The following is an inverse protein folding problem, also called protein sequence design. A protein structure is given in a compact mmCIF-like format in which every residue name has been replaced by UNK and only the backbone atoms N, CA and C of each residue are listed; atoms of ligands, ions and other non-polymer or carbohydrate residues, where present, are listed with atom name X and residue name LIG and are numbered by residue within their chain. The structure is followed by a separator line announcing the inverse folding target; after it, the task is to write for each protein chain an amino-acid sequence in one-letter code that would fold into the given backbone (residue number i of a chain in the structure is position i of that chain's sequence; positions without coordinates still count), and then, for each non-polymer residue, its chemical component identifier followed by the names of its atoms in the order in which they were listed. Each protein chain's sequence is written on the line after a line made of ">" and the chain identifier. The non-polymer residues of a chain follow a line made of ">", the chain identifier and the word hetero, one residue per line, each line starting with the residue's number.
data_IF_695798216657
#
_entry.id   IF_695798216657
#
_cell.length_a   1.000
_cell.length_b   1.000
_cell.length_c   1.000
_cell.angle_alpha   90.00
_cell.angle_beta   90.00
_cell.angle_gamma   90.00
#
_symmetry.space_group_name_H-M   'P 1'
#
loop_
_entity.id
_entity.type
_entity.pdbx_description
1 polymer ?
#
# COMPACT_ATOMS: atom_id res chain seq x y z
N UNK A 1 -16.84 12.35 15.58
CA UNK A 1 -15.65 11.31 15.40
C UNK A 1 -15.07 11.95 13.67
N UNK A 2 -14.73 13.37 13.78
CA UNK A 2 -14.28 13.63 12.39
C UNK A 2 -13.10 12.68 12.12
N UNK A 3 -13.44 12.06 10.29
CA UNK A 3 -12.65 11.59 10.03
C UNK A 3 -11.58 12.56 9.10
N UNK A 4 -10.37 12.57 10.07
CA UNK A 4 -9.27 13.54 9.42
C UNK A 4 -8.85 12.81 8.49
N UNK A 5 -8.93 13.35 7.29
CA UNK A 5 -8.80 12.61 5.73
C UNK A 5 -7.28 12.58 5.67
N UNK A 6 -7.16 12.15 4.48
CA UNK A 6 -5.50 11.66 4.10
C UNK A 6 -4.72 13.54 3.45
N UNK A 7 -5.15 14.36 4.56
CA UNK A 7 -4.62 15.31 4.41
C UNK A 7 -2.94 15.68 5.03
N UNK A 8 -3.12 14.24 5.73
CA UNK A 8 -1.80 14.00 6.75
C UNK A 8 -0.67 13.27 5.81
N UNK A 9 -0.81 12.98 4.80
CA UNK A 9 0.38 12.80 3.47
C UNK A 9 1.07 13.55 2.28
N UNK A 10 2.10 13.92 2.62
CA UNK A 10 2.49 14.70 2.02
C UNK A 10 2.70 14.55 0.18
N UNK A 11 2.15 15.46 -0.34
CA UNK A 11 2.54 14.78 -2.25
C UNK A 11 3.09 13.83 -2.51
N UNK A 12 4.39 14.32 -2.22
CA UNK A 12 5.44 13.58 -2.49
C UNK A 12 5.82 12.42 -2.29
N UNK A 13 5.14 11.88 -0.62
CA UNK A 13 4.89 10.55 -0.30
C UNK A 13 3.89 9.91 -1.32
N UNK A 14 2.57 10.75 -1.24
CA UNK A 14 1.44 10.11 -1.89
C UNK A 14 1.84 9.46 -3.44
N UNK A 15 2.58 10.39 -3.91
CA UNK A 15 3.00 10.09 -5.17
C UNK A 15 3.86 8.79 -5.12
N UNK A 16 4.72 8.52 -4.71
CA UNK A 16 5.69 7.63 -4.09
C UNK A 16 4.55 6.39 -4.12
N UNK A 17 3.92 6.36 -3.08
CA UNK A 17 3.35 5.06 -2.22
C UNK A 17 2.04 4.88 -4.12
N UNK A 18 1.78 5.52 -4.39
CA UNK A 18 0.59 5.67 -5.96
C UNK A 18 1.56 4.52 -6.81
N UNK A 19 3.01 5.22 -7.18
CA UNK A 19 3.60 4.28 -7.95
C UNK A 19 4.08 2.97 -7.50
N UNK A 20 4.32 2.67 -6.09
CA UNK A 20 4.63 1.64 -5.59
C UNK A 20 3.11 0.65 -5.50
N UNK A 21 2.43 1.20 -4.86
CA UNK A 21 0.80 0.16 -5.47
C UNK A 21 0.59 -0.21 -7.10
N UNK A 22 0.68 1.03 -7.69
CA UNK A 22 0.71 0.43 -9.17
C UNK A 22 1.29 -0.93 -9.63
N UNK A 23 3.06 -0.76 -9.22
CA UNK A 23 3.80 -2.19 -9.52
C UNK A 23 3.60 -3.14 -8.40
N UNK A 24 2.84 -3.09 -7.05
CA UNK A 24 2.90 -4.05 -6.63
C UNK A 24 1.57 -5.04 -7.07
N UNK A 25 0.35 -3.76 -7.59
CA UNK A 25 -1.02 -4.33 -8.24
C UNK A 25 -0.49 -5.41 -9.59
N UNK A 26 0.33 -4.77 -10.57
CA UNK A 26 0.87 -5.40 -11.68
C UNK A 26 1.59 -6.52 -11.48
N UNK A 27 3.03 -7.04 -10.19
CA UNK A 27 3.30 -8.17 -9.91
C UNK A 27 2.53 -8.75 -9.12
N UNK A 28 1.35 -8.58 -8.47
CA UNK A 28 0.74 -9.85 -7.66
C UNK A 28 -0.45 -10.10 -9.22
N UNK A 29 -0.87 -9.45 -10.20
CA UNK A 29 -1.16 -10.10 -11.64
C UNK A 29 -0.63 -10.90 -12.37
N UNK A 30 0.71 -10.53 -12.10
CA UNK A 30 1.61 -11.48 -13.05
C UNK A 30 1.90 -12.79 -12.14
N UNK A 31 2.11 -12.85 -10.73
CA UNK A 31 1.84 -13.98 -9.49
C UNK A 31 3.60 -13.74 -9.71
N UNK A 32 4.01 -12.66 -9.08
CA UNK A 32 5.36 -12.17 -9.14
C UNK A 32 5.75 -11.75 -8.23
N UNK A 33 5.67 -12.88 -6.98
CA UNK A 33 5.89 -12.67 -5.65
C UNK A 33 6.92 -12.40 -4.86
N UNK A 34 8.08 -12.50 -5.81
CA UNK A 34 9.26 -11.44 -4.93
C UNK A 34 9.30 -10.11 -5.35
N UNK A 35 8.62 -9.08 -6.45
CA UNK A 35 8.09 -8.35 -6.60
C UNK A 35 7.19 -7.76 -5.55
N UNK A 36 6.13 -8.81 -5.18
CA UNK A 36 4.87 -8.34 -4.45
C UNK A 36 5.96 -8.20 -2.93
N UNK A 37 6.44 -8.97 -2.50
CA UNK A 37 7.34 -8.58 -1.20
C UNK A 37 8.33 -7.58 -1.20
N UNK A 38 8.88 -7.10 -2.12
CA UNK A 38 9.83 -6.22 -2.32
C UNK A 38 9.09 -4.68 -2.50
N UNK A 39 8.12 -4.72 -2.97
CA UNK A 39 7.21 -3.68 -3.01
C UNK A 39 6.42 -3.34 -1.66
N UNK A 40 5.89 -4.35 -0.95
CA UNK A 40 5.46 -4.52 0.24
C UNK A 40 6.29 -3.93 1.31
N UNK A 41 7.53 -4.32 1.25
CA UNK A 41 8.83 -3.45 2.05
C UNK A 41 9.19 -2.17 2.06
N UNK A 42 9.36 -2.35 0.35
CA UNK A 42 9.22 -0.54 0.10
C UNK A 42 8.32 0.28 0.78
N UNK A 43 7.17 0.14 0.76
CA UNK A 43 5.62 0.63 1.15
C UNK A 43 6.06 0.84 2.62
N UNK A 44 6.38 0.18 3.59
CA UNK A 44 6.49 -0.29 5.03
C UNK A 44 7.74 0.64 5.34
N UNK A 45 8.63 0.61 4.88
CA UNK A 45 9.46 1.61 5.13
C UNK A 45 9.04 2.94 4.75
N UNK A 46 8.74 3.80 3.81
CA UNK A 46 8.51 4.81 3.28
C UNK A 46 6.88 5.26 4.66
N UNK A 47 6.41 4.26 4.98
CA UNK A 47 5.16 4.42 5.73
C UNK A 47 5.79 4.78 6.93
N UNK A 48 6.52 4.10 7.49
CA UNK A 48 7.43 4.68 9.20
C UNK A 48 8.16 5.24 9.09
N UNK A 49 8.59 5.86 8.21
CA UNK A 49 9.90 6.71 8.22
C UNK A 49 9.29 8.29 7.72
N UNK A 50 8.00 7.84 6.55
CA UNK A 50 7.51 9.69 6.41
C UNK A 50 6.47 9.89 6.47
N UNK A 51 5.55 9.04 7.25
CA UNK A 51 4.25 9.34 8.01
C UNK A 51 3.92 9.41 8.79
N UNK A 52 3.66 10.50 9.63
CA UNK A 52 3.32 10.82 11.29
C UNK A 52 2.58 9.58 11.83
N UNK A 53 2.52 9.16 12.86
CA UNK A 53 1.42 8.32 13.48
C UNK A 53 -0.08 8.84 13.36
N UNK A 54 -0.50 7.84 12.91
CA UNK A 54 -2.15 8.53 13.06
C UNK A 54 -3.00 6.70 11.59
N UNK A 55 -4.00 7.02 11.76
CA UNK A 55 -4.93 6.67 10.73
C UNK A 55 -4.73 5.96 9.94
N UNK A 56 -4.12 6.64 8.74
CA UNK A 56 -3.38 6.43 7.29
C UNK A 56 -2.34 5.45 7.64
N UNK A 57 -1.57 5.86 8.45
CA UNK A 57 -0.25 4.96 9.00
C UNK A 57 -1.06 3.31 8.98
N UNK A 58 -1.89 3.45 10.43
CA UNK A 58 -2.37 1.90 10.28
C UNK A 58 -2.83 1.41 9.98
N UNK A 59 -4.06 2.05 8.78
CA UNK A 59 -4.54 1.21 7.84
C UNK A 59 -3.38 0.74 6.11
N UNK A 60 -2.71 1.85 5.95
CA UNK A 60 -1.28 1.04 4.87
C UNK A 60 -0.99 0.35 5.74
N UNK A 61 -0.05 0.00 6.71
CA UNK A 61 0.68 -0.99 7.11
C UNK A 61 -0.44 -2.75 7.08
N UNK A 62 -1.53 -2.24 7.72
CA UNK A 62 -2.94 -3.25 7.58
C UNK A 62 -3.25 -4.42 6.47
N UNK A 63 -2.92 -3.17 5.20
CA UNK A 63 -3.38 -4.01 3.69
C UNK A 63 -2.24 -4.22 3.56
N UNK A 64 -0.22 -3.57 3.98
CA UNK A 64 0.38 -4.98 3.71
C UNK A 64 0.38 -5.86 4.68
N UNK A 65 0.28 -6.05 5.40
CA UNK A 65 0.02 -7.17 6.04
C UNK A 65 -1.14 -8.41 5.42
N UNK A 66 -2.28 -7.52 4.82
CA UNK A 66 -3.13 -8.42 3.84
C UNK A 66 -2.66 -9.33 2.82
N UNK A 67 -1.65 -8.04 1.94
CA UNK A 67 -1.06 -8.94 0.79
C UNK A 67 -0.10 -9.66 1.26
N UNK A 68 0.91 -9.82 2.06
CA UNK A 68 1.62 -10.48 2.65
C UNK A 68 1.07 -12.30 2.75
N UNK A 69 0.02 -12.05 3.31
CA UNK A 69 -1.17 -13.29 3.37
C UNK A 69 -1.94 -13.72 2.52
N UNK A 70 -1.97 -12.78 1.74
CA UNK A 70 -2.69 -13.19 0.34
C UNK A 70 -1.91 -13.59 -0.64
N UNK A 71 -0.86 -13.41 -1.26
CA UNK A 71 -0.28 -12.74 -2.71
C UNK A 71 0.31 -14.30 -3.03
N UNK A 72 0.59 -14.99 -1.89
CA UNK A 72 0.55 -16.38 -2.36
C UNK A 72 -0.19 -17.56 -2.94
N UNK A 73 -1.38 -17.13 -2.26
CA UNK A 73 -2.99 -18.08 -2.34
C UNK A 73 -3.49 -17.62 -3.59
N UNK A 74 -3.69 -15.90 -3.48
CA UNK A 74 -4.65 -15.28 -3.89
C UNK A 74 -4.34 -14.15 -4.83
N UNK A 75 -4.03 -14.34 -5.79
CA UNK A 75 -2.49 -12.91 -6.33
C UNK A 75 -3.57 -12.06 -6.85
N UNK A 76 -4.70 -12.37 -7.59
CA UNK A 76 -5.62 -11.33 -7.87
C UNK A 76 -6.20 -10.27 -6.70
N UNK A 77 -6.31 -10.87 -5.39
CA UNK A 77 -6.68 -10.56 -4.19
C UNK A 77 -6.00 -9.51 -3.57
N UNK A 78 -4.27 -9.98 -4.05
CA UNK A 78 -3.28 -9.26 -3.34
C UNK A 78 -3.09 -7.95 -4.75
N UNK A 79 -3.82 -7.96 -5.40
CA UNK A 79 -3.74 -7.08 -6.43
C UNK A 79 -4.75 -5.86 -6.21
N UNK A 80 -6.04 -6.67 -5.43
CA UNK A 80 -7.14 -5.14 -5.24
C UNK A 80 -6.41 -5.10 -4.01
N UNK A 81 -6.30 -5.25 -3.27
CA UNK A 81 -5.70 -4.39 -1.87
C UNK A 81 -4.82 -3.50 -2.18
N UNK A 82 -3.45 -3.56 -3.31
CA UNK A 82 -2.66 -2.35 -3.70
C UNK A 82 -3.58 -1.57 -3.94
N UNK A 83 -4.72 -1.92 -5.34
CA UNK A 83 -5.46 -0.67 -6.17
C UNK A 83 -6.45 0.18 -4.70
N UNK A 84 -6.90 -0.55 -3.79
CA UNK A 84 -7.92 0.34 -2.76
C UNK A 84 -7.22 0.97 -2.24
N UNK A 85 -5.73 0.68 -1.91
CA UNK A 85 -4.56 1.41 -0.68
C UNK A 85 -4.28 3.00 -1.74
N UNK A 86 -3.76 2.46 -2.89
CA UNK A 86 -3.81 3.76 -3.69
C UNK A 86 -5.10 4.73 -4.14
N UNK A 87 -6.55 4.00 -3.79
CA UNK A 87 -7.31 5.13 -3.85
C UNK A 87 -7.20 5.50 -2.88
N UNK A 88 -7.28 5.05 -1.27
CA UNK A 88 -7.07 5.33 -0.24
C UNK A 88 -6.04 6.87 0.12
N UNK A 89 -5.01 7.13 -0.31
CA UNK A 89 -3.96 7.36 -0.69
C UNK A 89 -4.68 8.88 -1.52
N UNK A 90 -5.65 8.41 -2.81
CA UNK A 90 -5.30 9.76 -3.96
C UNK A 90 -6.59 10.19 -3.62
N UNK A 91 -7.59 9.78 -2.75
CA UNK A 91 -8.89 10.56 -2.50
C UNK A 91 -8.38 11.42 -1.11
#
# INVERSE_FOLDING_TARGET
>A
MTADAPEDVPADVRTKLSELFVRGADAARAVDGDTVDSVVDSVDTVVLSELPDGETKTVLLHGCDRVRRTAAAEPLVAAEYFEAMRRFVGE
#
